data_IF_015490923341
#
_entry.id   IF_015490923341
#
_cell.length_a   1.000
_cell.length_b   1.000
_cell.length_c   1.000
_cell.angle_alpha   90.00
_cell.angle_beta   90.00
_cell.angle_gamma   90.00
#
_symmetry.space_group_name_H-M   'P 1'
#
loop_
_entity.id
_entity.type
_entity.pdbx_description
1 polymer ?
#
# COMPACT_ATOMS: atom_id res chain seq x y z
N UNK A 1 16.49 9.73 -20.25
CA UNK A 1 15.03 8.88 -19.52
C UNK A 1 14.47 8.40 -20.69
N UNK A 2 14.25 7.09 -20.29
CA UNK A 2 13.31 5.73 -21.09
C UNK A 2 11.75 6.54 -21.53
N UNK A 3 11.63 6.90 -22.22
CA UNK A 3 10.17 7.72 -21.90
C UNK A 3 9.02 6.64 -22.03
N UNK A 4 9.51 5.24 -22.87
CA UNK A 4 8.52 4.36 -23.30
C UNK A 4 8.58 3.34 -21.65
N UNK A 5 9.38 3.08 -20.99
CA UNK A 5 8.92 2.53 -19.90
C UNK A 5 8.08 3.61 -18.93
N UNK A 6 8.03 4.79 -19.21
CA UNK A 6 7.83 5.93 -18.05
C UNK A 6 6.07 5.73 -18.51
N UNK A 7 5.88 5.86 -19.93
CA UNK A 7 4.58 5.56 -20.44
C UNK A 7 3.91 4.48 -20.06
N UNK A 8 4.68 3.29 -20.49
CA UNK A 8 4.11 1.89 -20.30
C UNK A 8 3.80 1.73 -18.29
N UNK A 9 4.76 1.93 -17.58
CA UNK A 9 4.28 1.98 -16.19
C UNK A 9 3.08 2.95 -15.69
N UNK A 10 3.04 4.30 -16.32
CA UNK A 10 1.69 5.51 -16.04
C UNK A 10 0.40 4.82 -16.79
N UNK A 11 0.35 3.62 -18.15
CA UNK A 11 -0.11 3.19 -18.37
C UNK A 11 -1.07 1.99 -17.48
N UNK A 12 -0.10 1.13 -16.72
CA UNK A 12 -0.46 -0.11 -16.14
C UNK A 12 -0.92 0.58 -14.83
N UNK A 13 -0.64 1.80 -14.25
CA UNK A 13 -1.10 2.28 -13.13
C UNK A 13 -2.56 2.54 -13.07
N UNK A 14 -3.32 2.48 -14.24
CA UNK A 14 -4.49 3.56 -14.30
C UNK A 14 -5.55 2.03 -15.39
N UNK A 15 -4.96 1.03 -15.17
CA UNK A 15 -5.53 0.22 -15.97
C UNK A 15 -7.21 -0.54 -15.45
N UNK A 16 -8.20 -0.52 -16.55
CA UNK A 16 -9.41 -0.35 -15.75
C UNK A 16 -9.73 -1.62 -14.92
N UNK A 17 -10.62 -1.30 -14.15
CA UNK A 17 -10.71 -1.93 -12.90
C UNK A 17 -9.59 -1.74 -11.62
N UNK A 18 -8.36 -1.40 -12.19
CA UNK A 18 -7.54 -1.02 -11.05
C UNK A 18 -7.40 0.06 -10.31
N UNK A 19 -6.41 0.37 -9.49
CA UNK A 19 -6.40 1.66 -8.27
C UNK A 19 -4.93 1.66 -7.75
N UNK A 20 -5.02 2.42 -7.06
CA UNK A 20 -3.74 2.52 -6.01
C UNK A 20 -4.12 2.50 -4.76
N UNK A 21 -3.39 1.70 -4.02
CA UNK A 21 -2.94 1.87 -2.61
C UNK A 21 -2.18 2.15 -1.96
N UNK A 22 -2.23 3.60 -1.42
CA UNK A 22 -1.21 4.26 -0.52
C UNK A 22 -1.08 3.76 0.99
N UNK A 23 -0.10 3.07 0.83
CA UNK A 23 0.22 1.92 2.12
C UNK A 23 1.08 3.09 2.64
N UNK A 24 2.02 3.74 1.96
CA UNK A 24 3.22 4.89 2.70
C UNK A 24 2.78 5.50 3.42
N UNK A 25 1.81 5.64 4.93
CA UNK A 25 2.09 6.42 6.29
C UNK A 25 3.33 6.25 6.95
N UNK A 26 3.88 7.36 7.12
CA UNK A 26 4.77 7.73 7.78
C UNK A 26 4.97 7.04 9.64
N UNK A 27 6.14 6.94 10.01
CA UNK A 27 5.45 5.91 11.95
C UNK A 27 4.74 7.16 12.58
N UNK A 28 4.49 8.13 12.67
CA UNK A 28 3.90 8.81 13.06
C UNK A 28 2.22 9.11 12.61
N UNK A 29 2.00 8.86 11.51
CA UNK A 29 0.87 8.63 10.45
C UNK A 29 -0.02 7.24 11.00
N UNK A 30 1.25 6.14 10.89
CA UNK A 30 0.64 4.81 11.02
C UNK A 30 0.31 4.70 12.86
N UNK A 31 1.28 4.96 13.46
CA UNK A 31 1.02 5.46 15.22
C UNK A 31 -0.56 6.03 15.54
N UNK A 32 -0.72 7.00 14.83
CA UNK A 32 -2.12 7.65 15.09
C UNK A 32 -3.22 6.36 14.70
N UNK A 33 -2.97 5.57 13.70
CA UNK A 33 -4.10 4.59 13.33
C UNK A 33 -4.02 3.33 14.41
N UNK A 34 -2.54 2.81 14.82
CA UNK A 34 -3.06 2.03 15.49
C UNK A 34 -3.24 2.17 16.89
N UNK A 35 -3.42 3.74 17.45
CA UNK A 35 -3.86 3.96 19.09
C UNK A 35 -5.04 4.03 18.83
N UNK A 36 -5.63 4.47 17.63
CA UNK A 36 -7.08 4.39 17.50
C UNK A 36 -7.78 3.03 17.68
N UNK A 37 -6.86 1.67 18.11
CA UNK A 37 -7.74 0.53 18.08
C UNK A 37 -6.60 -0.21 19.22
N UNK A 38 -6.18 0.67 19.90
CA UNK A 38 -5.73 0.32 21.15
C UNK A 38 -4.38 -1.00 20.89
N UNK A 39 -3.68 -0.78 19.45
CA UNK A 39 -3.08 -1.48 19.20
C UNK A 39 -1.04 -0.56 19.34
N UNK A 40 -0.61 -1.63 20.00
CA UNK A 40 1.18 -0.94 19.98
C UNK A 40 1.90 -0.70 18.55
N UNK A 41 2.63 0.89 18.11
CA UNK A 41 2.88 1.13 17.08
C UNK A 41 4.46 0.19 17.15
N UNK A 42 4.80 -0.89 17.30
CA UNK A 42 5.98 -1.69 17.09
C UNK A 42 6.66 -1.36 15.36
N UNK A 43 8.08 -1.49 14.67
CA UNK A 43 8.66 -1.99 13.81
C UNK A 43 7.81 -3.47 13.57
N UNK A 44 7.41 -4.50 13.90
CA UNK A 44 6.98 -5.90 13.74
C UNK A 44 5.51 -5.75 13.17
N UNK A 45 4.88 -5.35 14.35
CA UNK A 45 3.23 -4.57 13.82
C UNK A 45 3.06 -3.59 12.85
N UNK A 46 3.78 -2.71 12.24
CA UNK A 46 3.95 -2.08 11.25
C UNK A 46 3.67 -2.97 9.91
N UNK A 47 5.28 -3.81 10.13
CA UNK A 47 5.31 -5.19 9.14
C UNK A 47 4.26 -5.88 8.60
N UNK A 48 3.62 -6.20 9.99
CA UNK A 48 2.71 -7.54 9.85
C UNK A 48 1.40 -7.04 8.87
N UNK A 49 1.22 -5.68 9.23
CA UNK A 49 0.15 -4.96 8.74
C UNK A 49 0.33 -4.47 7.16
N UNK A 50 1.47 -4.49 6.81
CA UNK A 50 1.65 -4.47 5.21
C UNK A 50 1.51 -5.75 4.57
N UNK A 51 2.02 -6.38 5.99
CA UNK A 51 1.76 -7.78 5.04
C UNK A 51 0.93 -8.47 4.63
N UNK A 52 -0.22 -8.28 5.73
CA UNK A 52 -1.73 -8.20 5.54
C UNK A 52 -2.34 -7.68 4.24
N UNK A 53 -2.12 -6.34 4.27
CA UNK A 53 -2.54 -5.80 3.14
C UNK A 53 -1.83 -6.47 1.56
N UNK A 54 -0.66 -6.92 1.74
CA UNK A 54 -0.36 -7.22 0.21
C UNK A 54 -0.72 -8.78 -0.46
N UNK A 55 -0.71 -9.23 0.93
CA UNK A 55 -1.19 -11.21 0.95
C UNK A 55 -2.88 -11.42 0.87
N UNK A 56 -3.63 -10.22 0.74
CA UNK A 56 -5.13 -10.33 0.83
C UNK A 56 -5.50 -10.76 -0.76
N UNK A 57 -5.88 -12.12 -0.06
CA UNK A 57 -6.53 -12.93 -1.64
C UNK A 57 -7.07 -12.18 -2.15
N UNK A 58 -6.36 -12.24 -3.78
CA UNK A 58 -7.45 -11.20 -4.70
C UNK A 58 -6.99 -10.02 -4.85
N UNK A 59 -6.30 -9.13 -4.31
CA UNK A 59 -5.98 -7.92 -4.32
C UNK A 59 -5.63 -7.23 -5.25
N UNK A 60 -4.56 -8.00 -5.88
CA UNK A 60 -4.18 -7.63 -7.17
C UNK A 60 -4.61 -7.41 -8.34
N UNK A 61 -6.27 -8.46 -8.31
CA UNK A 61 -7.10 -7.50 -9.16
C UNK A 61 -7.76 -6.48 -9.31
N UNK A 62 -7.49 -5.47 -8.11
CA UNK A 62 -8.07 -4.20 -7.96
C UNK A 62 -6.85 -3.50 -7.93
N UNK A 63 -6.07 -3.51 -7.50
CA UNK A 63 -4.56 -2.85 -7.25
C UNK A 63 -3.45 -3.40 -8.18
#
# INVERSE_FOLDING_TARGET
MNHSILADTAQAIVADGKGILAADESTPTIKKRFDSIQKESSETSRNKYRDMLFTSPEAEKYI
#
